data_IF_907589896492
#
_entry.id   IF_907589896492
#
_cell.length_a   1.000
_cell.length_b   1.000
_cell.length_c   1.000
_cell.angle_alpha   90.00
_cell.angle_beta   90.00
_cell.angle_gamma   90.00
#
_symmetry.space_group_name_H-M   'P 1'
#
loop_
_entity.id
_entity.type
_entity.pdbx_description
1 polymer ?
#
# COMPACT_ATOMS: atom_id res chain seq x y z
N UNK A 1 -5.76 -11.13 -12.32
CA UNK A 1 -5.83 -12.48 -12.42
C UNK A 1 -4.31 -12.41 -11.68
N UNK A 2 -4.41 -13.55 -11.09
CA UNK A 2 -3.28 -13.93 -9.76
C UNK A 2 -2.75 -15.35 -10.04
N UNK A 3 -1.66 -15.71 -11.05
CA UNK A 3 -1.22 -17.59 -11.41
C UNK A 3 -1.91 -18.01 -12.14
N UNK A 4 -3.24 -17.36 -12.87
CA UNK A 4 -4.17 -17.86 -13.74
C UNK A 4 -5.18 -18.18 -13.03
N UNK A 5 -5.87 -17.91 -11.97
CA UNK A 5 -6.77 -17.34 -11.63
C UNK A 5 -7.81 -16.09 -11.31
N UNK A 6 -9.15 -15.86 -11.24
CA UNK A 6 -9.95 -15.03 -11.17
C UNK A 6 -9.61 -14.70 -9.88
N UNK A 7 -8.78 -13.75 -9.63
CA UNK A 7 -8.49 -13.47 -8.13
C UNK A 7 -9.70 -13.12 -7.14
N UNK A 8 -10.78 -12.08 -8.45
CA UNK A 8 -12.40 -11.32 -7.72
C UNK A 8 -12.85 -11.38 -8.74
N UNK A 9 -14.05 -11.24 -8.66
CA UNK A 9 -15.48 -11.00 -9.50
C UNK A 9 -15.52 -9.97 -8.78
N UNK A 10 -16.32 -8.73 -9.25
CA UNK A 10 -16.93 -7.26 -8.27
C UNK A 10 -16.94 -5.90 -9.48
N UNK A 11 -17.34 -5.04 -8.99
CA UNK A 11 -17.05 -3.59 -9.41
C UNK A 11 -15.58 -3.35 -8.55
N UNK A 12 -15.18 -2.28 -9.37
CA UNK A 12 -14.00 -1.30 -8.83
C UNK A 12 -14.11 -0.75 -7.96
N UNK A 13 -15.33 -0.38 -7.04
CA UNK A 13 -15.29 -0.21 -5.64
C UNK A 13 -15.46 -0.65 -4.85
N UNK A 14 -15.84 -2.30 -5.38
CA UNK A 14 -15.32 -3.26 -4.25
C UNK A 14 -13.48 -3.64 -4.01
N UNK A 15 -13.29 -3.27 -5.60
CA UNK A 15 -11.64 -3.88 -5.28
C UNK A 15 -11.33 -2.87 -4.98
N UNK A 16 -11.27 -1.49 -5.14
CA UNK A 16 -11.04 -0.57 -3.62
C UNK A 16 -11.20 -0.52 -2.77
N UNK A 17 -12.21 -1.08 -1.59
CA UNK A 17 -12.60 -1.61 -0.65
C UNK A 17 -11.78 -2.45 0.08
N UNK A 18 -11.16 -3.18 -0.99
CA UNK A 18 -10.20 -4.58 -0.43
C UNK A 18 -8.95 -4.29 0.06
N UNK A 19 -8.58 -2.86 -0.32
CA UNK A 19 -7.31 -1.69 0.63
C UNK A 19 -7.39 -0.79 1.57
N UNK A 20 -9.07 -1.27 2.32
CA UNK A 20 -9.16 -0.71 3.47
C UNK A 20 -9.27 -1.14 4.93
N UNK A 21 -8.02 -0.47 5.20
CA UNK A 21 -7.25 -0.74 6.09
C UNK A 21 -5.78 -1.70 6.58
N UNK A 22 -5.70 -1.44 4.85
CA UNK A 22 -4.12 -1.97 4.76
C UNK A 22 -3.14 -1.20 4.19
N UNK A 23 -3.62 0.32 3.87
CA UNK A 23 -2.85 1.15 3.24
C UNK A 23 -2.80 2.34 4.33
N UNK A 24 -0.95 2.87 3.89
CA UNK A 24 -0.81 3.85 5.05
C UNK A 24 0.23 4.73 4.48
N UNK A 25 0.36 5.75 4.87
CA UNK A 25 1.03 7.35 4.15
C UNK A 25 2.03 7.77 5.19
N UNK A 26 3.12 7.84 4.77
CA UNK A 26 3.86 9.01 5.49
C UNK A 26 4.92 9.80 4.60
N UNK A 27 5.26 11.12 5.28
CA UNK A 27 6.56 11.74 4.50
C UNK A 27 7.25 11.65 5.09
N UNK A 28 9.08 10.95 4.93
CA UNK A 28 10.08 10.36 5.14
C UNK A 28 11.09 11.34 4.18
N UNK A 29 12.52 11.06 5.39
CA UNK A 29 13.27 11.57 5.32
C UNK A 29 14.02 10.72 3.73
N UNK A 30 14.76 11.45 3.40
CA UNK A 30 15.58 10.27 2.79
C UNK A 30 16.55 9.54 2.66
N UNK A 31 17.32 9.35 4.65
CA UNK A 31 17.77 9.05 5.32
C UNK A 31 17.12 7.73 6.12
N UNK A 32 15.92 8.09 6.31
CA UNK A 32 14.61 7.15 6.47
C UNK A 32 14.31 6.37 5.66
N UNK A 33 13.80 6.56 4.62
CA UNK A 33 13.79 5.68 3.41
C UNK A 33 14.77 4.99 3.00
N UNK A 34 16.21 5.43 2.71
CA UNK A 34 17.10 4.36 2.57
C UNK A 34 17.56 3.22 4.04
N UNK A 35 16.61 2.82 4.93
CA UNK A 35 16.53 2.06 5.81
C UNK A 35 14.93 1.37 6.10
N UNK A 36 14.13 1.47 4.70
CA UNK A 36 13.26 0.66 4.73
C UNK A 36 13.20 -0.23 4.41
N UNK A 37 12.29 -1.35 4.39
CA UNK A 37 12.58 -2.04 3.84
C UNK A 37 11.90 -1.93 2.55
N UNK A 38 11.96 -2.35 1.42
CA UNK A 38 11.48 -1.98 0.02
C UNK A 38 10.00 -2.87 0.21
N UNK A 39 10.15 -4.23 0.44
CA UNK A 39 9.05 -4.78 0.82
C UNK A 39 7.43 -4.30 0.78
N UNK A 40 7.70 -3.22 1.85
CA UNK A 40 6.78 -2.29 2.51
C UNK A 40 6.45 -1.18 1.56
N UNK A 41 6.58 -0.88 0.87
CA UNK A 41 6.76 0.37 0.19
C UNK A 41 6.06 -0.06 -1.40
N UNK A 42 4.89 0.65 -1.77
CA UNK A 42 4.17 0.41 -2.90
C UNK A 42 4.29 1.49 -3.69
N UNK A 43 4.72 2.44 -3.00
CA UNK A 43 5.11 3.89 -4.19
C UNK A 43 5.36 4.82 -3.41
N UNK A 44 6.07 5.71 -4.16
CA UNK A 44 7.03 7.54 -3.64
C UNK A 44 6.89 8.07 -4.19
N UNK A 45 6.50 9.26 -3.75
CA UNK A 45 6.47 10.50 -4.48
C UNK A 45 7.47 11.55 -4.03
N UNK A 46 8.56 12.46 -4.33
CA UNK A 46 9.48 13.26 -3.63
C UNK A 46 8.21 14.79 -3.45
N UNK A 47 8.51 15.22 -2.93
CA UNK A 47 7.37 16.40 -2.08
C UNK A 47 8.09 17.21 -1.18
N UNK A 48 8.44 18.67 -1.55
CA UNK A 48 9.28 19.68 -0.86
C UNK A 48 9.70 19.42 1.17
N UNK A 49 8.69 18.87 1.48
CA UNK A 49 9.40 18.38 2.82
C UNK A 49 9.76 16.64 2.97
N UNK A 50 9.98 15.76 2.07
CA UNK A 50 10.82 14.95 1.96
C UNK A 50 10.47 14.05 0.65
N UNK A 51 9.97 12.69 1.42
CA UNK A 51 9.53 11.30 0.15
C UNK A 51 8.14 10.77 1.23
N UNK A 52 6.94 11.09 0.19
CA UNK A 52 5.59 10.99 0.57
C UNK A 52 6.50 9.16 0.31
N UNK A 53 5.67 8.18 1.12
CA UNK A 53 5.75 7.12 0.76
C UNK A 53 4.47 6.18 1.30
N UNK A 54 3.70 5.70 -0.27
CA UNK A 54 2.38 4.76 0.69
C UNK A 54 3.35 3.24 1.21
N UNK A 55 2.43 2.66 1.30
CA UNK A 55 2.72 1.06 2.30
C UNK A 55 1.68 0.48 2.15
N UNK A 56 1.69 -0.67 2.10
CA UNK A 56 0.85 -1.51 2.11
C UNK A 56 1.07 -3.05 3.11
N UNK A 57 0.03 -3.00 4.03
CA UNK A 57 0.48 -3.93 4.86
C UNK A 57 -0.74 -3.89 6.22
N UNK A 58 -1.15 -4.61 7.00
CA UNK A 58 -2.17 -4.82 8.22
C UNK A 58 -1.90 -4.00 9.22
N UNK A 59 -0.21 -3.52 9.38
CA UNK A 59 -0.15 -2.67 10.37
C UNK A 59 0.44 -1.55 10.10
N UNK A 60 0.98 -0.81 10.52
CA UNK A 60 1.61 0.87 10.23
C UNK A 60 3.38 0.08 10.05
N UNK A 61 3.94 0.31 9.06
CA UNK A 61 5.33 -0.12 9.01
C UNK A 61 6.47 1.04 9.96
N UNK A 62 5.88 2.00 10.30
CA UNK A 62 6.85 3.13 10.80
C UNK A 62 5.54 3.74 12.09
N UNK A 63 6.15 4.76 12.96
CA UNK A 63 5.15 4.61 13.67
C UNK A 63 4.62 6.28 13.52
N UNK A 64 4.93 6.87 12.43
CA UNK A 64 4.19 8.16 12.05
C UNK A 64 3.57 8.21 10.74
N UNK A 65 3.43 6.82 10.39
CA UNK A 65 2.50 7.15 9.35
C UNK A 65 1.31 6.70 9.97
N UNK A 66 0.11 7.27 8.56
CA UNK A 66 -1.19 7.05 8.68
C UNK A 66 -1.84 6.86 8.14
N UNK A 67 -3.09 5.83 8.36
CA UNK A 67 -4.38 5.28 7.53
C UNK A 67 -4.56 6.05 6.04
N UNK A 68 -4.20 6.25 4.89
CA UNK A 68 -4.68 6.44 3.82
C UNK A 68 -5.92 5.90 3.13
N UNK A 69 -6.67 6.72 2.56
CA UNK A 69 -7.88 6.18 1.55
C UNK A 69 -7.53 5.33 0.48
N UNK A 70 -7.62 4.23 0.20
CA UNK A 70 -7.03 3.05 -0.74
C UNK A 70 -7.64 3.75 -2.67
N UNK A 71 -6.74 3.57 -3.10
CA UNK A 71 -6.77 3.89 -4.50
C UNK A 71 -6.83 2.54 -5.34
N UNK A 72 -7.61 2.06 -6.47
CA UNK A 72 -8.14 1.10 -6.88
C UNK A 72 -6.75 0.22 -7.02
N UNK A 73 -5.81 0.65 -7.67
CA UNK A 73 -4.41 -0.29 -7.20
C UNK A 73 -4.00 -0.63 -5.82
N UNK A 74 -4.13 0.18 -4.89
CA UNK A 74 -3.78 -0.28 -3.54
C UNK A 74 -5.07 -1.84 -3.13
N UNK A 75 -6.23 -1.52 -3.47
CA UNK A 75 -7.26 -2.67 -3.59
C UNK A 75 -6.89 -4.04 -4.06
N UNK A 76 -6.47 -3.75 -5.35
CA UNK A 76 -5.54 -4.99 -6.23
C UNK A 76 -4.80 -5.49 -5.31
N UNK A 77 -3.77 -4.55 -4.81
CA UNK A 77 -2.79 -5.28 -4.13
C UNK A 77 -2.52 -6.03 -3.02
N UNK A 78 -3.64 -5.44 -2.15
CA UNK A 78 -4.15 -5.47 -0.76
C UNK A 78 -4.92 -7.20 -1.02
N UNK A 79 -5.66 -7.56 -2.17
CA UNK A 79 -5.66 -8.64 -2.34
C UNK A 79 -4.64 -9.46 -2.98
N UNK A 80 -3.91 -9.31 -3.49
CA UNK A 80 -2.83 -9.99 -3.92
C UNK A 80 -2.26 -10.61 -2.82
N UNK A 81 -1.90 -9.62 -1.76
CA UNK A 81 -1.19 -9.86 -0.52
C UNK A 81 -1.48 -10.77 0.73
N UNK A 82 -3.34 -10.94 0.32
CA UNK A 82 -4.15 -11.91 0.93
C UNK A 82 -4.14 -12.92 0.70
N UNK A 83 -4.36 -13.17 -0.67
CA UNK A 83 -4.12 -14.55 -1.45
C UNK A 83 -2.88 -15.06 -1.34
N UNK A 84 -1.61 -14.45 -0.99
CA UNK A 84 -0.48 -15.22 -1.05
C UNK A 84 0.31 -15.82 0.42
N UNK A 85 -1.18 -15.90 1.35
CA UNK A 85 -1.02 -16.62 2.58
C UNK A 85 -1.85 -18.12 2.41
#
# INVERSE_FOLDING_TARGET
MNKGNLAMTGSLAELQACGQGYVWEAVISPEEFAQMEPRHIVATRTVPEGILCRFIGEYAPIDHAHAAVPTLEDGYLALLRKGAL
#
